data_IF_574196075159
#
_entry.id   IF_574196075159
#
_cell.length_a   1.000
_cell.length_b   1.000
_cell.length_c   1.000
_cell.angle_alpha   90.00
_cell.angle_beta   90.00
_cell.angle_gamma   90.00
#
_symmetry.space_group_name_H-M   'P 1'
#
loop_
_entity.id
_entity.type
_entity.pdbx_description
1 polymer ?
#
# COMPACT_ATOMS: atom_id res chain seq x y z
N UNK A 1 -12.91 -8.48 -24.08
CA UNK A 1 -11.83 -8.46 -23.60
C UNK A 1 -12.18 -6.79 -23.11
N UNK A 2 -11.67 -6.56 -21.69
CA UNK A 2 -11.34 -5.79 -20.42
C UNK A 2 -10.59 -4.48 -21.36
N UNK A 3 -10.48 -2.94 -21.51
CA UNK A 3 -9.75 -2.12 -22.45
C UNK A 3 -9.06 -1.44 -21.23
N UNK A 4 -7.89 -1.83 -20.54
CA UNK A 4 -7.50 -1.60 -19.47
C UNK A 4 -6.17 -0.38 -20.13
N UNK A 5 -6.45 1.53 -19.96
CA UNK A 5 -4.85 2.11 -19.71
C UNK A 5 -4.46 2.18 -18.92
N UNK A 6 -2.79 2.61 -19.01
CA UNK A 6 -1.73 2.58 -18.26
C UNK A 6 -1.58 4.06 -18.52
N UNK A 7 -1.30 4.88 -17.79
CA UNK A 7 -1.19 6.59 -18.37
C UNK A 7 0.26 6.49 -17.17
N UNK A 8 1.89 6.84 -17.64
CA UNK A 8 2.31 7.04 -17.03
C UNK A 8 3.36 5.96 -16.76
N UNK A 9 4.67 6.02 -17.48
CA UNK A 9 5.45 4.87 -17.98
C UNK A 9 6.97 5.17 -17.32
N UNK A 10 7.09 5.79 -16.42
CA UNK A 10 8.77 5.86 -15.45
C UNK A 10 8.51 5.51 -14.13
N UNK A 11 7.65 4.99 -13.57
CA UNK A 11 7.17 4.93 -12.18
C UNK A 11 7.41 3.47 -12.33
N UNK A 12 8.11 3.10 -10.77
CA UNK A 12 8.57 2.41 -10.03
C UNK A 12 7.10 0.96 -10.29
N UNK A 13 6.11 1.46 -9.95
CA UNK A 13 4.77 0.49 -10.05
C UNK A 13 4.73 0.36 -11.24
N UNK A 14 4.53 1.14 -12.02
CA UNK A 14 4.89 1.22 -13.64
C UNK A 14 4.86 -0.12 -14.28
N UNK A 15 6.39 -0.12 -14.21
CA UNK A 15 7.71 -1.13 -14.34
C UNK A 15 7.13 -2.66 -13.66
N UNK A 16 6.97 -2.64 -12.23
CA UNK A 16 6.04 -4.04 -11.85
C UNK A 16 4.53 -4.27 -12.63
N UNK A 17 3.91 -3.07 -12.86
CA UNK A 17 2.58 -3.69 -13.17
C UNK A 17 2.88 -4.13 -14.37
N UNK A 18 3.45 -3.70 -15.01
CA UNK A 18 3.90 -3.97 -16.60
C UNK A 18 4.76 -5.62 -16.69
N UNK A 19 5.59 -6.09 -15.90
CA UNK A 19 5.91 -7.21 -15.32
C UNK A 19 4.40 -8.38 -15.06
N UNK A 20 3.71 -8.01 -14.54
CA UNK A 20 2.35 -8.88 -14.12
C UNK A 20 1.48 -8.94 -14.97
N UNK A 21 1.23 -8.14 -15.74
CA UNK A 21 0.36 -8.07 -16.30
C UNK A 21 -0.04 -8.26 -18.16
N UNK A 22 1.38 -8.02 -18.88
CA UNK A 22 1.95 -8.34 -19.87
C UNK A 22 1.25 -9.57 -20.72
N UNK A 23 0.76 -10.39 -19.82
CA UNK A 23 0.65 -12.27 -20.34
C UNK A 23 -0.80 -12.31 -20.03
N UNK A 24 -1.21 -11.29 -19.61
CA UNK A 24 -3.06 -11.18 -19.54
C UNK A 24 -3.94 -11.71 -20.51
N UNK A 25 -4.70 -12.61 -20.63
CA UNK A 25 -5.49 -12.97 -22.29
C UNK A 25 -6.52 -12.61 -22.19
N UNK A 26 -7.09 -12.03 -20.92
CA UNK A 26 -8.26 -11.40 -20.49
C UNK A 26 -8.33 -9.74 -20.57
N UNK A 27 -7.30 -9.38 -20.59
CA UNK A 27 -7.22 -7.76 -20.90
C UNK A 27 -6.81 -7.43 -22.34
N UNK A 28 -6.97 -6.31 -22.64
CA UNK A 28 -6.34 -5.50 -23.63
C UNK A 28 -5.52 -4.48 -22.96
N UNK A 29 -4.52 -4.26 -23.10
CA UNK A 29 -3.63 -3.20 -22.16
C UNK A 29 -3.22 -2.07 -23.09
N UNK A 30 -3.24 -1.68 -22.80
CA UNK A 30 -2.65 0.65 -23.77
C UNK A 30 -1.45 0.68 -22.64
N UNK A 31 -0.12 0.71 -23.13
CA UNK A 31 0.52 1.74 -22.25
C UNK A 31 0.87 3.23 -22.60
N UNK A 32 0.51 4.19 -22.12
CA UNK A 32 0.79 5.30 -22.75
C UNK A 32 2.05 5.70 -21.93
N UNK A 33 3.21 5.41 -23.25
CA UNK A 33 5.15 5.45 -22.56
C UNK A 33 4.86 6.81 -22.38
N UNK A 34 5.02 7.59 -23.36
CA UNK A 34 5.27 9.40 -23.18
C UNK A 34 3.87 10.26 -23.63
N UNK A 35 3.95 11.13 -23.21
CA UNK A 35 3.06 12.70 -23.63
C UNK A 35 3.11 12.56 -25.05
N UNK A 36 4.56 12.72 -25.19
CA UNK A 36 5.56 12.62 -26.68
C UNK A 36 5.29 12.23 -28.06
N UNK A 37 4.74 10.91 -27.45
CA UNK A 37 4.43 9.95 -28.35
C UNK A 37 2.84 9.93 -29.42
N UNK A 38 1.54 10.57 -28.64
CA UNK A 38 0.48 10.72 -28.94
C UNK A 38 0.17 12.41 -28.67
N UNK A 39 -0.46 12.47 -29.87
CA UNK A 39 -1.42 13.96 -29.90
C UNK A 39 -2.27 14.22 -28.80
N UNK A 40 -2.85 15.68 -28.19
CA UNK A 40 -3.24 15.74 -27.14
C UNK A 40 -4.50 15.21 -27.09
N UNK A 41 -5.23 15.26 -28.55
CA UNK A 41 -6.40 14.45 -29.08
C UNK A 41 -6.75 12.97 -28.94
N UNK A 42 -5.71 12.20 -29.26
CA UNK A 42 -5.27 10.74 -29.62
C UNK A 42 -5.32 10.71 -27.83
N UNK A 43 -4.50 11.13 -27.10
CA UNK A 43 -4.38 10.82 -25.81
C UNK A 43 -5.96 10.87 -24.89
N UNK A 44 -6.94 12.16 -25.27
CA UNK A 44 -8.05 11.94 -24.87
C UNK A 44 -8.91 11.18 -25.03
N UNK A 45 -9.18 11.09 -26.50
CA UNK A 45 -9.80 9.81 -26.86
C UNK A 45 -9.66 8.44 -26.55
N UNK A 46 -7.82 8.21 -26.29
CA UNK A 46 -7.80 6.70 -25.26
C UNK A 46 -8.07 7.15 -24.04
N UNK A 47 -7.87 7.83 -23.28
CA UNK A 47 -8.54 7.76 -22.20
C UNK A 47 -9.91 7.50 -21.59
N UNK A 48 -10.96 7.75 -22.56
CA UNK A 48 -12.48 7.99 -22.59
C UNK A 48 -12.87 6.71 -23.43
N UNK A 49 -11.96 6.09 -23.88
CA UNK A 49 -12.32 4.78 -25.04
C UNK A 49 -11.89 2.80 -23.87
N UNK A 50 -11.33 3.56 -22.88
CA UNK A 50 -10.95 2.51 -21.86
C UNK A 50 -12.39 2.12 -20.73
N UNK A 51 -12.21 0.69 -20.61
CA UNK A 51 -12.77 0.16 -19.26
C UNK A 51 -12.44 1.07 -18.49
N UNK A 52 -11.16 0.94 -17.97
CA UNK A 52 -10.74 1.58 -16.23
C UNK A 52 -8.97 2.09 -16.92
N UNK A 53 -9.06 3.09 -16.43
CA UNK A 53 -8.13 4.01 -16.40
C UNK A 53 -6.72 3.76 -15.09
N UNK A 54 -5.19 3.16 -15.28
CA UNK A 54 -4.89 3.77 -14.08
C UNK A 54 -3.58 4.66 -14.47
N UNK A 55 -3.75 5.23 -12.93
CA UNK A 55 -2.95 6.40 -13.30
C UNK A 55 -1.54 6.50 -12.36
N UNK A 56 -0.84 6.53 -13.35
CA UNK A 56 0.53 6.14 -12.85
C UNK A 56 1.46 7.38 -12.87
N UNK A 57 0.87 8.44 -12.74
CA UNK A 57 1.63 9.89 -12.58
C UNK A 57 1.91 10.51 -11.51
N UNK A 58 2.44 12.11 -11.28
CA UNK A 58 2.83 12.54 -10.37
C UNK A 58 1.55 12.93 -10.12
N UNK A 59 1.13 13.49 -8.60
CA UNK A 59 -0.15 13.94 -7.58
C UNK A 59 -0.83 14.91 -9.03
N UNK A 60 -0.06 15.69 -9.27
CA UNK A 60 0.10 17.56 -9.88
C UNK A 60 -0.66 16.85 -11.31
N UNK A 61 0.12 16.09 -12.15
CA UNK A 61 -0.17 15.24 -13.37
C UNK A 61 -1.76 14.83 -13.31
N UNK A 62 -1.84 13.75 -12.01
CA UNK A 62 -2.99 13.08 -12.22
C UNK A 62 -4.37 14.38 -12.24
N UNK A 63 -4.06 15.40 -11.27
CA UNK A 63 -4.99 16.44 -11.34
C UNK A 63 -5.10 16.81 -12.65
N UNK A 64 -4.47 17.41 -13.57
CA UNK A 64 -4.46 17.72 -15.51
C UNK A 64 -5.30 16.74 -15.70
N UNK A 65 -4.80 15.82 -15.78
CA UNK A 65 -5.74 14.38 -16.48
C UNK A 65 -7.17 14.49 -15.85
N UNK A 66 -7.73 14.31 -14.72
CA UNK A 66 -8.55 13.87 -14.15
C UNK A 66 -9.71 14.46 -15.02
N UNK A 67 -9.57 16.00 -15.39
CA UNK A 67 -10.99 17.05 -16.43
C UNK A 67 -11.20 15.79 -17.53
N UNK A 68 -9.60 15.45 -18.30
CA UNK A 68 -9.82 14.88 -19.62
C UNK A 68 -10.71 13.55 -20.09
N UNK A 69 -11.26 12.93 -18.39
CA UNK A 69 -11.44 11.87 -18.88
C UNK A 69 -13.34 12.49 -18.67
N UNK A 70 -13.94 12.52 -19.35
CA UNK A 70 -15.58 13.01 -19.53
C UNK A 70 -16.08 11.64 -19.98
N UNK A 71 -15.86 10.52 -20.41
CA UNK A 71 -17.03 9.92 -20.26
C UNK A 71 -17.26 8.91 -18.95
N UNK A 72 -18.32 8.92 -18.42
CA UNK A 72 -19.22 8.55 -17.12
C UNK A 72 -18.50 6.72 -16.82
N UNK A 73 -18.51 5.99 -17.46
CA UNK A 73 -18.30 4.69 -17.67
C UNK A 73 -16.82 4.35 -17.50
N UNK A 74 -16.81 5.57 -17.87
CA UNK A 74 -14.42 4.71 -17.54
C UNK A 74 -14.41 5.03 -15.85
N UNK A 75 -13.77 3.42 -16.01
CA UNK A 75 -13.12 3.98 -14.11
C UNK A 75 -11.71 4.22 -13.88
N UNK A 76 -11.57 4.69 -13.25
CA UNK A 76 -9.94 5.01 -12.46
C UNK A 76 -9.31 4.85 -10.95
N UNK A 77 -7.53 4.17 -11.28
CA UNK A 77 -7.22 3.66 -10.31
C UNK A 77 -6.28 4.97 -10.48
N UNK A 78 -6.05 5.73 -9.20
CA UNK A 78 -4.93 6.62 -8.68
C UNK A 78 -3.80 6.29 -8.13
N UNK A 79 -2.80 5.67 -8.64
CA UNK A 79 -1.44 5.25 -7.61
C UNK A 79 -0.47 6.45 -6.99
N UNK A 80 -1.19 7.69 -7.49
CA UNK A 80 -0.58 9.14 -6.42
C UNK A 80 -0.88 9.25 -5.30
N UNK A 81 -0.93 10.15 -4.47
CA UNK A 81 -1.22 10.95 -3.67
C UNK A 81 -2.19 11.73 -3.54
N UNK A 82 -2.67 11.99 -4.83
CA UNK A 82 -3.85 13.43 -5.30
C UNK A 82 -5.09 13.46 -4.86
N UNK A 83 -5.35 12.07 -4.68
CA UNK A 83 -6.52 11.89 -4.50
C UNK A 83 -7.18 10.29 -2.97
N UNK A 84 -6.21 10.34 -2.15
CA UNK A 84 -6.46 9.48 -1.29
C UNK A 84 -7.22 10.03 0.17
N UNK A 85 -7.70 11.32 0.15
CA UNK A 85 -7.93 11.76 1.03
C UNK A 85 -9.67 12.35 0.55
N UNK A 86 -10.12 12.74 -0.74
CA UNK A 86 -11.15 13.07 -1.68
C UNK A 86 -12.26 12.30 -1.81
N UNK A 87 -13.32 12.35 -0.53
CA UNK A 87 -14.71 11.64 -0.71
C UNK A 87 -15.24 11.39 -1.73
N UNK A 88 -15.15 11.72 -2.87
CA UNK A 88 -15.64 11.31 -3.93
C UNK A 88 -14.38 9.74 -4.71
N UNK A 89 -13.16 9.34 -3.70
CA UNK A 89 -12.70 8.55 -4.31
C UNK A 89 -13.01 7.50 -3.24
N UNK A 90 -12.41 6.04 -3.69
CA UNK A 90 -12.80 4.49 -2.85
C UNK A 90 -11.06 4.96 -2.59
N UNK A 91 -11.07 4.20 -0.57
CA UNK A 91 -9.71 3.97 -0.46
C UNK A 91 -9.34 2.32 -0.96
N UNK A 92 -8.30 1.86 -1.67
CA UNK A 92 -8.39 0.84 -2.38
C UNK A 92 -7.35 0.13 -1.81
N UNK A 93 -8.13 -0.24 -0.26
CA UNK A 93 -7.73 -1.66 0.56
C UNK A 93 -9.05 -2.63 0.94
N UNK A 94 -8.96 -3.76 0.03
CA UNK A 94 -9.92 -4.38 0.28
C UNK A 94 -9.68 -5.59 1.37
N UNK A 95 -9.23 -5.79 2.14
CA UNK A 95 -8.96 -6.46 3.62
C UNK A 95 -9.50 -5.47 4.85
N UNK A 96 -9.68 -3.92 4.30
CA UNK A 96 -10.41 -3.52 5.29
C UNK A 96 -11.37 -3.99 6.07
N UNK A 97 -12.10 -5.18 5.21
CA UNK A 97 -13.32 -5.98 5.14
C UNK A 97 -14.24 -5.81 4.45
N UNK A 98 -15.44 -6.97 4.22
CA UNK A 98 -16.17 -7.38 2.95
C UNK A 98 -16.86 -6.15 2.64
N UNK A 99 -17.42 -5.36 3.30
CA UNK A 99 -18.17 -3.57 2.54
C UNK A 99 -17.27 -3.25 1.76
N UNK A 100 -16.03 -2.86 2.24
CA UNK A 100 -15.05 -2.32 1.51
C UNK A 100 -14.46 -3.02 0.11
N UNK A 101 -14.64 -4.25 -0.09
CA UNK A 101 -14.41 -5.15 -1.54
C UNK A 101 -15.80 -4.52 -2.24
N UNK A 102 -17.07 -4.44 -2.28
CA UNK A 102 -17.99 -4.34 -2.49
C UNK A 102 -18.11 -2.91 -2.66
N UNK A 103 -17.88 -1.75 -1.97
CA UNK A 103 -17.42 -0.27 -2.52
C UNK A 103 -16.36 -0.09 -3.48
N UNK A 104 -14.84 -0.85 -3.56
CA UNK A 104 -14.36 -0.76 -4.51
C UNK A 104 -14.76 -1.33 -6.01
N UNK A 105 -15.81 -2.84 -6.00
CA UNK A 105 -16.20 -3.64 -6.95
C UNK A 105 -17.32 -2.21 -7.70
N UNK A 106 -17.90 -1.24 -6.86
CA UNK A 106 -19.35 -0.26 -7.81
C UNK A 106 -18.32 0.78 -7.82
N UNK A 107 -17.08 1.14 -7.65
CA UNK A 107 -16.61 2.25 -7.41
C UNK A 107 -16.08 2.71 -8.77
N UNK A 108 -16.58 4.10 -9.06
CA UNK A 108 -16.00 4.78 -10.46
C UNK A 108 -14.39 5.13 -9.96
N UNK A 109 -14.08 5.50 -9.13
CA UNK A 109 -13.08 6.01 -8.98
C UNK A 109 -12.00 5.47 -7.19
N UNK A 110 -11.47 5.18 -7.41
CA UNK A 110 -10.49 4.36 -6.55
C UNK A 110 -8.94 5.34 -6.22
N UNK A 111 -8.63 5.20 -4.87
CA UNK A 111 -7.38 6.18 -4.60
C UNK A 111 -6.38 4.68 -4.31
N UNK A 112 -4.91 4.30 -4.48
CA UNK A 112 -4.07 3.38 -3.67
C UNK A 112 -3.43 4.19 -2.62
N UNK A 113 -3.13 3.50 -1.59
CA UNK A 113 -2.15 3.65 -0.05
C UNK A 113 -1.28 3.79 -0.16
N UNK A 114 -0.32 4.69 0.31
CA UNK A 114 0.49 4.51 0.59
C UNK A 114 0.96 3.31 1.27
N UNK A 115 2.52 2.65 1.31
CA UNK A 115 3.08 1.90 1.85
C UNK A 115 3.28 1.79 3.30
N UNK A 116 3.45 2.53 3.89
CA UNK A 116 3.37 2.93 5.40
C UNK A 116 2.22 2.58 5.93
N UNK A 117 1.21 3.54 5.39
CA UNK A 117 0.06 3.68 5.75
C UNK A 117 -0.34 2.35 5.50
N UNK A 118 -0.47 1.11 4.43
CA UNK A 118 -0.98 -0.09 4.34
C UNK A 118 -0.33 -0.64 5.59
N UNK A 119 0.66 -0.98 5.92
CA UNK A 119 1.24 -1.81 7.38
C UNK A 119 0.39 -1.01 8.48
N UNK A 120 0.32 0.01 8.63
CA UNK A 120 -0.27 0.77 10.20
C UNK A 120 -1.38 0.36 9.90
N UNK A 121 -2.29 0.50 8.97
CA UNK A 121 -3.43 0.46 9.08
C UNK A 121 -4.03 -0.98 9.12
N UNK A 122 -2.76 -2.12 8.54
CA UNK A 122 -3.33 -3.25 8.62
C UNK A 122 -3.16 -4.27 10.20
N UNK A 123 -2.34 -3.02 10.67
CA UNK A 123 -1.56 -4.31 11.92
C UNK A 123 -2.82 -3.05 13.26
N UNK A 124 -3.70 -1.97 13.16
CA UNK A 124 -4.66 -1.55 14.17
C UNK A 124 -5.89 -1.89 13.53
N UNK A 125 -6.28 -1.81 12.19
CA UNK A 125 -7.80 -2.42 11.96
C UNK A 125 -8.43 -3.18 12.71
N UNK A 126 -8.22 -4.50 13.11
CA UNK A 126 -8.39 -5.88 13.45
C UNK A 126 -8.87 -5.06 15.20
N UNK A 127 -7.78 -4.65 15.55
CA UNK A 127 -7.80 -3.93 16.87
C UNK A 127 -8.89 -2.58 17.25
N UNK A 128 -9.18 -1.84 15.97
CA UNK A 128 -10.10 -1.09 16.53
C UNK A 128 -11.27 -1.20 16.06
N UNK A 129 -11.71 -2.35 15.45
CA UNK A 129 -12.93 -2.99 14.86
C UNK A 129 -13.42 -3.80 16.18
N UNK A 130 -12.34 -4.52 16.87
CA UNK A 130 -12.37 -5.38 17.89
C UNK A 130 -12.72 -4.56 19.36
N UNK A 131 -12.96 -3.16 19.35
CA UNK A 131 -12.89 -1.72 20.46
C UNK A 131 -11.87 -2.16 21.45
N UNK A 132 -10.36 -3.26 20.95
CA UNK A 132 -9.38 -3.44 21.95
C UNK A 132 -8.63 -1.91 21.70
N UNK A 133 -8.51 -1.39 21.33
CA UNK A 133 -7.62 0.02 21.02
C UNK A 133 -8.74 1.45 20.80
N UNK A 134 -8.38 1.95 21.61
CA UNK A 134 -8.94 3.53 21.53
C UNK A 134 -8.73 3.81 20.39
N UNK A 135 -9.71 5.04 19.83
CA UNK A 135 -9.60 5.60 18.78
C UNK A 135 -8.56 7.12 19.03
N UNK A 136 -8.79 7.33 20.26
CA UNK A 136 -8.11 8.44 20.43
C UNK A 136 -6.31 8.00 21.23
N UNK A 137 -5.94 6.87 21.11
CA UNK A 137 -4.50 6.30 21.88
C UNK A 137 -3.28 6.43 20.60
N UNK A 138 -2.65 7.42 21.09
CA UNK A 138 -1.55 8.23 20.79
C UNK A 138 -0.47 6.53 19.59
N UNK A 139 -0.30 7.09 18.75
CA UNK A 139 0.37 6.02 17.70
C UNK A 139 1.58 6.71 17.40
N UNK A 140 2.32 5.72 17.77
CA UNK A 140 3.91 5.65 17.35
C UNK A 140 4.67 4.73 16.15
N UNK A 141 4.75 5.44 15.11
CA UNK A 141 4.71 3.82 13.92
C UNK A 141 6.48 4.30 13.20
N UNK A 142 7.04 2.87 13.36
CA UNK A 142 8.33 3.02 12.71
C UNK A 142 7.79 2.47 11.33
N UNK A 143 8.80 2.89 10.10
CA UNK A 143 9.40 2.34 9.01
C UNK A 143 10.37 1.91 8.87
N UNK A 144 10.88 0.90 8.18
CA UNK A 144 12.29 0.77 7.09
C UNK A 144 11.39 0.09 5.84
N UNK A 145 12.51 1.14 4.97
CA UNK A 145 11.62 0.87 3.19
C UNK A 145 13.01 1.15 2.66
N UNK A 146 12.73 0.27 1.53
CA UNK A 146 13.91 -0.08 0.55
C UNK A 146 13.81 1.36 -0.64
N UNK A 147 15.04 1.51 -1.23
CA UNK A 147 15.23 2.94 -1.75
C UNK A 147 14.21 2.66 -3.35
N UNK A 148 13.80 2.11 -3.91
CA UNK A 148 12.73 1.86 -4.69
C UNK A 148 11.27 2.43 -4.37
N UNK A 149 11.00 2.68 -3.29
CA UNK A 149 9.79 3.66 -2.45
C UNK A 149 10.03 5.64 -2.84
N UNK A 150 10.99 5.62 -3.34
CA UNK A 150 11.49 6.58 -3.63
C UNK A 150 11.60 7.18 -5.07
N UNK A 151 11.00 6.27 -5.98
CA UNK A 151 10.74 6.65 -7.32
C UNK A 151 11.98 6.30 -7.86
N UNK A 152 11.94 6.24 -9.41
CA UNK A 152 13.15 6.25 -10.10
C UNK A 152 14.89 7.74 -9.98
N UNK A 153 14.27 8.40 -9.14
CA UNK A 153 15.36 9.72 -9.00
C UNK A 153 16.34 9.02 -8.19
N UNK A 154 15.47 8.55 -6.75
CA UNK A 154 16.33 7.58 -5.93
C UNK A 154 16.83 6.42 -5.98
N UNK A 155 15.99 5.70 -6.91
CA UNK A 155 17.04 4.27 -7.07
C UNK A 155 18.57 5.03 -8.05
N UNK A 156 17.87 5.50 -8.85
CA UNK A 156 19.35 6.38 -9.67
C UNK A 156 20.56 6.82 -8.38
N UNK A 157 19.76 7.42 -7.49
CA UNK A 157 20.99 7.88 -6.03
C UNK A 157 21.70 6.74 -5.78
N UNK A 158 20.70 5.92 -5.19
CA UNK A 158 21.30 4.33 -5.04
C UNK A 158 22.20 3.77 -4.82
N UNK A 159 21.98 3.37 -6.39
CA UNK A 159 22.89 2.89 -7.73
C UNK A 159 23.97 3.70 -8.09
N UNK A 160 23.91 4.97 -8.08
CA UNK A 160 25.29 5.30 -8.65
C UNK A 160 26.24 5.09 -7.74
N UNK A 161 27.60 4.50 -8.30
CA UNK A 161 28.82 3.47 -7.66
C UNK A 161 29.96 4.73 -6.99
N UNK A 162 29.68 6.39 -7.46
CA UNK A 162 29.95 7.29 -6.58
C UNK A 162 28.69 7.94 -5.44
N UNK A 163 28.26 7.14 -4.88
CA UNK A 163 26.98 8.05 -3.99
C UNK A 163 27.67 7.85 -2.70
N UNK A 164 27.64 9.43 -2.16
CA UNK A 164 27.82 9.54 -0.76
C UNK A 164 27.88 8.34 0.32
N UNK A 165 28.86 8.38 0.88
CA UNK A 165 28.61 7.35 2.13
C UNK A 165 27.56 6.73 2.82
N UNK A 166 27.07 8.43 3.81
CA UNK A 166 25.73 8.14 3.77
C UNK A 166 24.06 7.54 3.37
N UNK A 167 24.75 6.87 2.10
CA UNK A 167 23.11 6.20 1.41
C UNK A 167 23.87 4.74 1.92
N UNK A 168 24.79 4.28 2.95
CA UNK A 168 24.76 3.10 2.72
C UNK A 168 24.30 2.47 4.32
N UNK A 169 23.31 3.57 5.08
CA UNK A 169 22.76 3.60 6.24
C UNK A 169 21.40 4.09 6.37
N UNK A 170 20.93 3.12 6.84
CA UNK A 170 19.43 4.10 6.97
C UNK A 170 18.92 5.29 7.66
N UNK A 171 18.52 5.99 6.73
CA UNK A 171 17.90 7.35 6.55
C UNK A 171 16.87 8.01 6.95
N UNK A 172 16.63 8.47 7.98
CA UNK A 172 15.33 8.80 8.59
C UNK A 172 14.82 10.46 7.88
N UNK A 173 13.85 10.43 6.92
CA UNK A 173 12.75 11.36 6.57
C UNK A 173 11.37 11.90 7.28
N UNK A 174 11.14 13.04 6.23
CA UNK A 174 9.49 13.41 7.51
C UNK A 174 9.98 13.94 8.73
N UNK A 175 11.24 14.87 9.09
CA UNK A 175 11.44 15.05 9.96
C UNK A 175 10.91 15.85 10.32
N UNK A 176 9.95 17.07 9.70
CA UNK A 176 9.20 17.82 10.42
C UNK A 176 7.68 17.16 10.92
N UNK A 177 7.38 15.57 10.84
CA UNK A 177 6.13 15.41 10.71
C UNK A 177 5.22 15.76 9.67
N UNK A 178 4.98 16.21 8.78
CA UNK A 178 4.27 17.00 7.79
C UNK A 178 3.93 16.02 6.62
N UNK A 179 4.07 14.49 6.98
CA UNK A 179 3.59 13.78 5.90
C UNK A 179 2.28 13.40 5.24
N UNK A 180 1.48 13.11 4.43
CA UNK A 180 0.51 12.95 3.83
C UNK A 180 -0.44 11.74 4.72
N UNK A 181 0.88 10.84 5.15
CA UNK A 181 -0.18 9.23 5.28
C UNK A 181 -0.12 9.20 7.00
N UNK A 182 0.06 11.04 7.53
CA UNK A 182 -0.48 10.87 9.27
C UNK A 182 -2.11 10.54 9.25
N UNK A 183 -2.02 11.96 8.15
CA UNK A 183 -3.84 11.76 7.37
C UNK A 183 -4.58 10.80 6.93
N UNK A 184 -3.84 10.30 6.18
CA UNK A 184 -4.48 8.83 5.21
C UNK A 184 -4.56 7.47 6.37
N UNK A 185 -4.03 7.74 7.38
CA UNK A 185 -4.17 6.46 8.78
C UNK A 185 -5.30 7.07 9.50
N UNK A 186 -5.48 8.34 9.34
CA UNK A 186 -6.63 8.64 10.67
C UNK A 186 -8.11 8.40 9.68
N UNK A 187 -7.51 9.11 8.27
CA UNK A 187 -8.88 8.50 7.52
C UNK A 187 -9.60 7.56 7.01
N UNK A 188 -8.69 6.36 7.21
CA UNK A 188 -8.57 5.02 7.03
C UNK A 188 -8.86 4.45 8.20
N UNK A 189 -8.49 4.59 10.11
CA UNK A 189 -9.29 3.74 10.65
C UNK A 189 -9.98 4.42 11.54
N UNK A 190 -9.79 6.01 11.09
CA UNK A 190 -10.96 7.20 12.51
C UNK A 190 -10.32 7.13 13.33
N UNK A 191 -8.42 7.10 13.76
CA UNK A 191 -8.14 7.59 15.31
C UNK A 191 -8.13 8.86 15.39
N UNK A 192 -8.39 9.34 16.21
CA UNK A 192 -8.48 10.83 16.24
C UNK A 192 -7.29 12.00 16.58
N UNK A 193 -5.96 11.18 16.89
CA UNK A 193 -4.67 12.01 17.17
C UNK A 193 -4.05 11.60 15.84
N UNK A 194 -3.63 12.51 15.70
CA UNK A 194 -2.16 12.16 14.11
C UNK A 194 -1.40 11.56 14.51
N UNK A 195 -1.01 10.28 14.14
CA UNK A 195 -0.07 9.65 14.36
C UNK A 195 1.48 10.02 14.51
N UNK A 196 2.40 9.66 15.22
CA UNK A 196 4.22 10.18 15.12
C UNK A 196 4.62 9.19 14.13
N UNK A 197 5.13 9.61 13.14
CA UNK A 197 5.63 8.74 11.67
C UNK A 197 7.22 8.98 12.15
N UNK A 198 7.98 7.78 11.87
CA UNK A 198 9.69 7.50 12.27
C UNK A 198 9.91 6.72 10.53
N UNK A 199 9.44 7.29 9.46
CA UNK A 199 10.06 6.39 8.34
C UNK A 199 11.81 6.81 7.64
N UNK A 200 12.15 5.30 7.51
CA UNK A 200 13.33 5.30 7.51
C UNK A 200 13.93 4.87 6.18
N UNK A 201 14.64 4.97 5.08
CA UNK A 201 14.98 4.66 3.57
C UNK A 201 16.30 4.09 4.09
N UNK A 202 16.49 2.74 3.39
CA UNK A 202 17.52 2.07 3.36
C UNK A 202 18.34 1.61 2.44
N UNK A 203 19.57 1.16 2.43
CA UNK A 203 20.34 0.90 1.35
C UNK A 203 19.94 -0.89 0.60
N UNK A 204 18.64 -1.31 0.34
CA UNK A 204 17.97 -2.23 -0.34
C UNK A 204 17.12 -2.14 -1.19
N UNK A 205 16.66 -2.39 -2.55
CA UNK A 205 16.05 -2.14 -3.16
C UNK A 205 14.71 -1.78 -2.56
N UNK A 206 13.74 -2.89 -2.29
CA UNK A 206 12.22 -3.42 -1.98
C UNK A 206 12.36 -4.01 -0.86
N UNK A 207 10.77 -4.11 -0.64
CA UNK A 207 10.41 -4.32 1.02
C UNK A 207 10.31 -3.37 2.21
N UNK A 208 9.19 -3.62 2.83
CA UNK A 208 8.80 -2.39 3.91
C UNK A 208 8.91 -3.19 5.11
N UNK A 209 9.11 -2.94 6.11
CA UNK A 209 8.72 -3.04 7.19
C UNK A 209 8.01 -2.25 8.51
N UNK A 210 6.77 -2.43 8.87
CA UNK A 210 6.14 -1.20 9.61
C UNK A 210 5.98 -1.40 11.03
N UNK A 211 6.00 -0.96 12.01
CA UNK A 211 5.74 -1.38 14.02
C UNK A 211 5.80 -0.45 14.50
N UNK A 212 4.63 -1.49 15.49
CA UNK A 212 4.06 -0.21 16.55
C UNK A 212 4.30 -1.04 17.59
N UNK A 213 4.96 -0.24 18.17
CA UNK A 213 5.22 -0.84 20.10
C UNK A 213 4.35 -0.04 20.80
N UNK A 214 3.58 -1.25 21.25
CA UNK A 214 2.67 -0.11 22.44
C UNK A 214 2.66 -1.02 24.10
N UNK A 215 1.72 -0.06 24.69
CA UNK A 215 1.79 -0.76 26.00
C UNK A 215 0.47 -0.95 26.38
N UNK A 216 0.25 -2.84 26.80
CA UNK A 216 -1.15 -3.32 26.56
C UNK A 216 -1.62 -2.45 27.94
N UNK A 217 -1.47 -1.96 28.51
CA UNK A 217 -2.27 -1.48 29.50
C UNK A 217 -3.07 0.15 29.28
N UNK A 218 -2.69 0.32 28.36
CA UNK A 218 -3.03 1.67 27.39
C UNK A 218 -4.48 1.05 26.66
N UNK A 219 -4.85 -0.05 26.24
CA UNK A 219 -5.79 -0.77 25.74
C UNK A 219 -6.95 -0.17 26.23
N UNK A 220 -8.09 -0.41 25.72
CA UNK A 220 -9.52 -0.58 26.47
C UNK A 220 -9.94 -1.60 27.25
N UNK A 221 -9.47 -2.94 26.56
CA UNK A 221 -8.97 -4.25 27.07
C UNK A 221 -7.63 -4.56 27.76
N UNK A 222 -7.78 -5.53 29.38
CA UNK A 222 -6.38 -6.00 29.39
C UNK A 222 -6.45 -7.08 28.85
N UNK A 223 -5.46 -7.46 27.77
CA UNK A 223 -5.06 -8.55 27.00
C UNK A 223 -3.60 -8.61 27.05
N UNK A 224 -3.40 -9.74 26.74
CA UNK A 224 -1.55 -10.36 26.57
C UNK A 224 -1.29 -10.09 25.00
N UNK A 225 0.00 -10.39 24.50
CA UNK A 225 0.49 -9.83 23.18
C UNK A 225 -0.33 -10.96 22.21
N UNK A 226 -0.68 -12.35 22.74
CA UNK A 226 -0.41 -13.74 21.81
C UNK A 226 -2.09 -13.52 21.66
N UNK A 227 -3.14 -12.49 22.52
CA UNK A 227 -4.40 -12.22 22.46
C UNK A 227 -4.82 -11.12 21.36
N UNK A 228 -3.44 -10.69 21.46
CA UNK A 228 -3.41 -9.41 20.34
C UNK A 228 -3.56 -9.96 18.96
N UNK A 229 -2.20 -11.00 19.15
CA UNK A 229 -2.07 -12.28 17.66
C UNK A 229 -3.74 -12.93 17.57
N UNK A 230 -4.30 -13.37 18.10
CA UNK A 230 -5.28 -13.73 17.98
C UNK A 230 -6.38 -13.45 17.25
N UNK A 231 -6.50 -12.11 17.58
CA UNK A 231 -7.71 -11.15 17.05
C UNK A 231 -7.15 -10.57 16.16
N UNK A 232 -5.83 -10.44 14.98
CA UNK A 232 -5.43 -10.14 14.01
C UNK A 232 -5.62 -11.85 13.24
N UNK A 233 -5.46 -12.71 13.64
CA UNK A 233 -5.00 -14.02 13.11
C UNK A 233 -6.76 -14.45 12.95
N UNK A 234 -7.46 -14.40 13.19
CA UNK A 234 -9.25 -13.72 12.92
C UNK A 234 -9.50 -13.02 12.30
N UNK A 235 -9.14 -12.16 12.28
CA UNK A 235 -9.78 -11.11 11.18
C UNK A 235 -9.22 -11.38 9.97
N UNK A 236 -7.59 -11.61 9.84
CA UNK A 236 -7.49 -11.78 8.55
C UNK A 236 -7.51 -13.15 7.84
N UNK A 237 -8.17 -14.07 8.69
CA UNK A 237 -8.37 -15.83 8.50
C UNK A 237 -9.20 -15.43 6.92
N UNK A 238 -9.27 -14.95 6.26
CA UNK A 238 -9.91 -15.26 5.20
C UNK A 238 -9.17 -14.86 3.74
N UNK A 239 -8.18 -13.64 4.10
CA UNK A 239 -7.42 -13.09 3.31
C UNK A 239 -6.16 -13.53 2.67
N UNK A 240 -6.56 -14.00 1.66
CA UNK A 240 -5.31 -14.85 0.95
C UNK A 240 -3.97 -14.18 0.76
N UNK A 241 -3.83 -13.05 1.17
CA UNK A 241 -2.96 -11.65 0.61
C UNK A 241 -1.82 -11.61 2.14
N UNK A 242 -2.74 -12.60 3.15
CA UNK A 242 -2.19 -11.70 4.44
C UNK A 242 -2.00 -12.99 5.10
N UNK A 243 -0.75 -13.42 5.62
CA UNK A 243 -0.63 -14.08 6.53
C UNK A 243 -0.03 -13.63 7.96
N UNK A 244 -0.93 -14.14 9.17
CA UNK A 244 -0.61 -13.82 10.49
C UNK A 244 0.12 -14.88 10.85
N UNK A 245 1.69 -14.58 10.91
CA UNK A 245 2.50 -15.52 11.44
C UNK A 245 2.50 -16.15 12.43
N UNK A 246 2.78 -17.38 12.84
CA UNK A 246 2.43 -18.08 14.27
C UNK A 246 3.64 -17.09 15.54
N UNK A 247 2.17 -17.15 16.74
CA UNK A 247 3.11 -16.59 17.80
C UNK A 247 4.17 -16.96 18.36
N UNK A 248 3.89 -18.63 18.71
CA UNK A 248 4.42 -19.29 19.22
C UNK A 248 6.18 -19.79 18.50
N UNK A 249 6.85 -19.33 18.43
CA UNK A 249 8.13 -19.75 17.69
C UNK A 249 8.73 -18.73 16.84
N UNK A 250 7.77 -17.72 16.17
CA UNK A 250 8.10 -16.77 15.43
C UNK A 250 9.32 -16.16 15.30
N UNK A 251 9.80 -15.82 16.52
CA UNK A 251 11.14 -15.14 17.04
C UNK A 251 11.83 -15.94 17.07
N UNK A 252 12.33 -17.18 17.53
CA UNK A 252 13.25 -18.13 17.32
C UNK A 252 13.70 -18.51 15.82
N UNK A 253 12.61 -18.72 15.21
CA UNK A 253 11.97 -19.33 13.92
C UNK A 253 13.05 -17.71 12.74
N UNK A 254 13.03 -16.80 13.15
CA UNK A 254 13.57 -15.67 12.86
C UNK A 254 15.28 -15.18 13.35
N UNK A 255 15.53 -16.21 14.20
CA UNK A 255 16.82 -16.15 15.11
C UNK A 255 16.73 -15.27 15.43
N UNK A 256 15.71 -13.95 15.94
CA UNK A 256 15.91 -12.86 16.49
C UNK A 256 16.26 -11.37 15.91
N UNK A 257 15.64 -11.98 14.70
CA UNK A 257 15.95 -10.56 13.36
C UNK A 257 14.51 -10.85 12.47
N UNK A 258 14.24 -9.05 12.15
CA UNK A 258 12.92 -9.54 10.94
C UNK A 258 13.47 -8.35 10.54
N UNK A 259 14.12 -9.10 9.17
CA UNK A 259 14.41 -8.39 7.74
C UNK A 259 13.16 -7.71 7.26
N UNK A 260 13.42 -6.61 6.47
CA UNK A 260 12.43 -5.98 5.87
C UNK A 260 11.96 -5.96 4.45
N UNK A 261 13.31 -6.92 3.75
CA UNK A 261 13.39 -7.13 2.57
C UNK A 261 12.68 -8.15 2.61
N UNK A 262 12.28 -9.45 3.48
CA UNK A 262 11.83 -10.87 3.40
C UNK A 262 11.08 -10.96 2.93
N UNK A 263 10.08 -10.23 1.89
CA UNK A 263 8.61 -10.04 1.75
C UNK A 263 8.77 -9.39 -0.22
N UNK A 264 10.32 -8.72 -0.27
CA UNK A 264 10.33 -8.40 -1.76
C UNK A 264 10.11 -9.69 -2.55
N UNK A 265 9.66 -9.31 -3.86
CA UNK A 265 8.78 -9.59 -5.20
C UNK A 265 7.86 -10.39 -4.56
N UNK A 266 6.85 -10.33 -3.56
CA UNK A 266 6.11 -10.82 -3.12
C UNK A 266 4.99 -10.08 -3.42
N UNK A 267 3.46 -10.55 -3.40
CA UNK A 267 2.25 -9.60 -3.22
C UNK A 267 1.54 -10.22 -1.73
N UNK A 268 2.14 -11.03 -1.21
CA UNK A 268 1.66 -11.18 0.53
C UNK A 268 2.08 -10.39 0.98
N UNK A 269 1.40 -10.31 2.32
CA UNK A 269 1.71 -9.32 3.38
C UNK A 269 2.21 -10.60 4.78
N UNK A 270 3.22 -10.50 5.68
CA UNK A 270 3.61 -11.06 6.61
C UNK A 270 3.19 -10.14 7.99
N UNK A 271 1.46 -10.21 9.04
CA UNK A 271 1.90 -9.62 9.84
C UNK A 271 2.38 -10.80 10.95
N UNK A 272 2.85 -9.33 12.55
CA UNK A 272 3.39 -10.56 13.40
C UNK A 272 3.12 -9.52 14.58
N UNK A 273 3.19 -10.16 15.76
CA UNK A 273 2.66 -9.58 17.02
C UNK A 273 3.87 -10.41 17.91
N UNK A 274 4.59 -9.42 18.55
CA UNK A 274 5.80 -9.86 19.39
C UNK A 274 5.69 -9.44 20.83
N UNK A 275 5.75 -9.90 22.17
CA UNK A 275 5.99 -9.51 23.56
C UNK A 275 4.97 -10.19 24.32
N UNK A 276 4.76 -9.66 25.53
CA UNK A 276 4.68 -10.29 26.87
C UNK A 276 3.15 -9.95 26.97
N UNK A 277 3.01 -9.87 28.55
CA UNK A 277 1.99 -9.21 29.46
C UNK A 277 1.59 -7.61 29.04
N UNK A 278 2.77 -7.24 28.90
CA UNK A 278 3.21 -5.71 29.57
C UNK A 278 3.09 -5.02 27.97
N UNK A 279 4.23 -5.37 26.86
CA UNK A 279 4.51 -4.81 25.82
C UNK A 279 3.95 -5.64 24.65
N UNK A 280 3.69 -5.04 23.52
CA UNK A 280 3.62 -6.02 22.51
C UNK A 280 4.25 -4.90 21.31
N UNK A 281 4.83 -5.99 20.26
CA UNK A 281 5.33 -5.38 19.00
C UNK A 281 4.58 -5.85 18.36
N UNK A 282 3.95 -4.46 17.36
CA UNK A 282 2.85 -5.55 16.32
C UNK A 282 4.06 -5.05 14.89
N UNK A 283 4.07 -6.09 14.04
CA UNK A 283 4.82 -5.74 12.90
C UNK A 283 4.06 -6.03 11.27
N UNK A 284 4.66 -5.79 10.42
CA UNK A 284 4.07 -5.81 9.50
C UNK A 284 5.23 -5.60 7.93
N UNK A 285 5.22 -6.83 7.71
CA UNK A 285 6.54 -7.16 6.20
C UNK A 285 5.87 -7.30 5.09
N UNK A 286 5.93 -6.83 3.90
CA UNK A 286 5.37 -6.48 2.68
C UNK A 286 6.73 -5.90 1.60
N UNK A 287 6.45 -6.13 0.44
CA UNK A 287 6.61 -6.08 -0.83
C UNK A 287 6.32 -4.01 -0.49
N UNK A 288 7.17 -3.38 -0.76
CA UNK A 288 6.77 -1.97 -1.04
C UNK A 288 5.77 -1.32 -2.97
N UNK A 289 6.66 -2.56 -3.85
CA UNK A 289 6.24 -2.58 -5.02
C UNK A 289 4.94 -3.51 -5.34
N UNK A 290 5.60 -4.80 -4.57
CA UNK A 290 4.18 -5.72 -4.95
C UNK A 290 2.61 -5.83 -4.18
N UNK A 291 2.62 -5.91 -2.71
CA UNK A 291 1.21 -5.65 -2.18
C UNK A 291 1.55 -4.25 -1.28
N UNK A 292 2.49 -2.95 -1.44
CA UNK A 292 2.12 -1.92 -1.31
C UNK A 292 1.99 -0.91 -3.03
N UNK A 293 2.09 -1.77 -3.55
CA UNK A 293 2.33 -0.85 -5.14
C UNK A 293 1.29 -1.66 -6.21
N UNK A 294 2.10 -2.32 -7.32
CA UNK A 294 1.40 -3.02 -8.46
C UNK A 294 0.50 -3.82 -8.38
N UNK A 295 0.99 -4.90 -7.08
CA UNK A 295 0.21 -6.14 -6.74
C UNK A 295 -1.75 -5.64 -6.34
N UNK A 296 -1.21 -4.41 -5.49
CA UNK A 296 -2.99 -3.75 -4.88
C UNK A 296 -3.14 -3.12 -6.65
N UNK A 297 -2.58 -2.65 -7.23
CA UNK A 297 -3.27 -2.08 -8.52
C UNK A 297 -3.97 -3.05 -9.12
N UNK A 298 -3.32 -4.19 -9.42
CA UNK A 298 -4.09 -5.58 -10.09
C UNK A 298 -5.61 -5.83 -9.12
N UNK A 299 -5.33 -6.20 -7.83
CA UNK A 299 -5.81 -6.51 -6.98
C UNK A 299 -7.64 -5.77 -7.20
N UNK A 300 -7.09 -4.45 -6.84
CA UNK A 300 -8.20 -3.21 -7.30
C UNK A 300 -8.94 -3.39 -8.39
N UNK A 301 -7.91 -3.43 -9.20
CA UNK A 301 -8.53 -3.61 -10.93
C UNK A 301 -9.39 -4.63 -11.24
N UNK A 302 -9.13 -6.01 -10.96
CA UNK A 302 -9.94 -6.58 -10.77
C UNK A 302 -11.24 -6.78 -10.13
N UNK A 303 -11.45 -6.18 -8.75
CA UNK A 303 -12.36 -6.13 -8.37
C UNK A 303 -13.61 -5.46 -9.16
N UNK A 304 -12.70 -4.05 -9.32
CA UNK A 304 -13.44 -2.98 -10.77
C UNK A 304 -14.34 -3.38 -11.20
N UNK A 305 -13.23 -4.09 -12.10
CA UNK A 305 -14.04 -5.05 -13.68
C UNK A 305 -14.52 -6.30 -13.19
N UNK A 306 -14.95 -6.80 -12.01
CA UNK A 306 -15.53 -7.99 -12.25
C UNK A 306 -14.92 -8.88 -12.01
N UNK A 307 -13.48 -9.17 -11.93
CA UNK A 307 -12.20 -10.06 -12.78
C UNK A 307 -12.54 -10.88 -11.29
N UNK A 308 -11.82 -12.26 -11.31
CA UNK A 308 -11.18 -12.85 -9.94
C UNK A 308 -10.60 -12.47 -9.35
N UNK A 309 -10.43 -11.74 -7.92
CA UNK A 309 -9.60 -10.56 -7.64
C UNK A 309 -8.05 -11.14 -7.23
N UNK A 310 -7.68 -13.01 -7.39
CA UNK A 310 -6.45 -13.05 -7.07
C UNK A 310 -5.80 -13.04 -8.30
N UNK A 311 -6.48 -13.13 -9.74
CA UNK A 311 -5.93 -13.22 -11.02
C UNK A 311 -4.68 -12.40 -11.91
N UNK A 312 -3.62 -13.44 -11.38
CA UNK A 312 -2.32 -12.44 -11.86
C UNK A 312 -1.46 -11.54 -9.89
N UNK A 313 -2.64 -11.82 -9.46
CA UNK A 313 -1.83 -11.38 -8.08
C UNK A 313 -1.50 -12.64 -7.31
N UNK A 314 -1.06 -13.61 -7.72
CA UNK A 314 -0.73 -15.01 -6.69
C UNK A 314 0.23 -15.62 -8.03
#
# INVERSE_FOLDING_TARGET
MKKVLVDGHYGTINLNLNKMISNRDDLEIIWLESRKQVSHEQRVALLNSADIVILCQSAQTVVETMPLITNREVKVIDTSNAYRLAPSWVYGMPELGADQRKKIANARFVSLPAPMAVGTVMLINPLLKGKIMPPFLPLYVNSVVGYSSGGANMIALYEDPNRPRSYSSARQYALDQTILQQKEIMHACGVSYRPSLNPMIDDYPNGILVTIPMHLRTLAKRLHSKQIWETMARFYEKEPLIEVVDFDGAADDLGGFLDAGGMAGSNKMQLFAFGDNDICLLAARFDNLGKGGAGAVIQNMNLMLGIDEMKGVI
#
